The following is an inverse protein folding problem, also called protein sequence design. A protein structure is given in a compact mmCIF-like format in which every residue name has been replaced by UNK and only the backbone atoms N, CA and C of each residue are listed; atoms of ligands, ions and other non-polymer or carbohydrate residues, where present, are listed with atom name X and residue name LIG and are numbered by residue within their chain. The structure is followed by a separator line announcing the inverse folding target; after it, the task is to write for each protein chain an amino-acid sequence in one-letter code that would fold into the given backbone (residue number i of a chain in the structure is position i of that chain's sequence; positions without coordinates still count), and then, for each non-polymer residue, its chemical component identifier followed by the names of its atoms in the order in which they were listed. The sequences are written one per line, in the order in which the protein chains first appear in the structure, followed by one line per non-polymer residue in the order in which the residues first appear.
data_IF_850955987319
#
_entry.id   IF_850955987319
#
_cell.length_a   1.000
_cell.length_b   1.000
_cell.length_c   1.000
_cell.angle_alpha   90.00
_cell.angle_beta   90.00
_cell.angle_gamma   90.00
#
_symmetry.space_group_name_H-M   'P 1'
#
loop_
_entity.id
_entity.type
_entity.pdbx_description
1 polymer ?
#
# COMPACT_ATOMS: atom_id res chain seq x y z
N UNK A 1 1.87 11.83 -27.13
CA UNK A 1 0.85 11.35 -28.63
C UNK A 1 0.44 10.26 -28.11
N UNK A 2 0.27 9.68 -26.45
CA UNK A 2 -0.46 8.30 -27.19
C UNK A 2 -1.58 8.32 -25.83
N UNK A 3 -1.99 9.38 -25.24
CA UNK A 3 -3.11 9.34 -24.43
C UNK A 3 -4.84 9.50 -25.02
N UNK A 4 -4.48 9.88 -26.19
CA UNK A 4 -5.39 10.40 -27.02
C UNK A 4 -6.04 9.40 -27.66
N UNK A 5 -5.70 8.54 -28.05
CA UNK A 5 -6.08 7.31 -29.39
C UNK A 5 -7.40 6.01 -28.93
N UNK A 6 -7.21 5.84 -27.40
CA UNK A 6 -8.18 4.92 -27.26
C UNK A 6 -7.30 3.20 -27.24
N UNK A 7 -6.31 3.23 -27.91
CA UNK A 7 -5.13 1.74 -28.10
C UNK A 7 -5.02 1.59 -26.93
N UNK A 8 -4.77 0.13 -26.67
CA UNK A 8 -4.24 -0.15 -25.11
C UNK A 8 -2.32 -0.23 -25.49
N UNK A 9 -1.53 0.22 -24.74
CA UNK A 9 -0.16 0.00 -24.94
C UNK A 9 0.33 -1.71 -24.89
N UNK A 10 1.54 -2.19 -25.48
CA UNK A 10 1.32 -3.12 -25.84
C UNK A 10 2.42 -3.52 -24.48
N UNK A 11 3.11 -2.52 -24.02
CA UNK A 11 4.21 -2.65 -22.98
C UNK A 11 4.44 -1.08 -21.71
N UNK A 12 4.53 -1.90 -20.53
CA UNK A 12 4.80 -0.94 -19.58
C UNK A 12 5.88 -0.82 -19.24
N UNK A 13 6.78 0.26 -18.62
CA UNK A 13 7.96 0.55 -18.34
C UNK A 13 8.25 1.41 -16.96
N UNK A 14 8.84 -0.06 -15.92
CA UNK A 14 9.39 0.98 -14.67
C UNK A 14 10.58 0.98 -14.49
N UNK A 15 10.66 2.33 -14.26
CA UNK A 15 12.29 3.37 -14.47
C UNK A 15 12.29 3.56 -12.97
N UNK A 16 13.64 2.61 -12.43
CA UNK A 16 14.04 2.77 -11.36
C UNK A 16 15.58 3.35 -11.88
N UNK A 17 15.32 5.21 -11.47
CA UNK A 17 16.28 5.52 -11.59
C UNK A 17 17.60 5.31 -11.29
N UNK A 18 18.86 5.38 -12.07
CA UNK A 18 20.13 4.93 -11.32
C UNK A 18 20.50 3.60 -11.28
N UNK A 19 19.40 2.54 -11.39
CA UNK A 19 19.52 1.32 -11.08
C UNK A 19 19.04 0.37 -12.24
N UNK A 20 17.81 0.34 -12.42
CA UNK A 20 17.40 -0.57 -13.57
C UNK A 20 15.87 -0.13 -14.53
N UNK A 21 15.92 -0.67 -15.10
CA UNK A 21 14.56 -1.05 -15.86
C UNK A 21 13.86 -1.96 -15.70
N UNK A 22 12.70 -2.50 -15.81
CA UNK A 22 11.69 -3.38 -15.86
C UNK A 22 10.49 -3.37 -16.94
N UNK A 23 10.56 -3.76 -17.67
CA UNK A 23 9.53 -3.89 -18.69
C UNK A 23 8.53 -5.26 -18.05
N UNK A 24 7.33 -4.72 -18.70
CA UNK A 24 6.08 -5.23 -18.48
C UNK A 24 5.63 -5.63 -19.79
N UNK A 25 4.64 -6.49 -20.39
CA UNK A 25 3.96 -7.13 -21.38
C UNK A 25 2.54 -6.62 -20.24
N UNK A 26 2.14 -5.51 -21.57
CA UNK A 26 0.53 -5.49 -21.29
C UNK A 26 -0.51 -6.24 -22.11
N UNK A 27 -1.04 -7.23 -21.55
CA UNK A 27 -2.01 -8.05 -22.08
C UNK A 27 -3.21 -7.61 -21.52
N UNK A 28 -4.48 -8.04 -22.52
CA UNK A 28 -5.68 -7.91 -21.36
C UNK A 28 -5.90 -8.82 -20.24
N UNK A 29 -5.29 -10.11 -20.47
CA UNK A 29 -4.99 -11.16 -19.36
C UNK A 29 -4.14 -11.06 -18.10
N UNK A 30 -3.49 -9.81 -18.25
CA UNK A 30 -2.32 -8.99 -16.74
C UNK A 30 -3.34 -8.10 -16.72
N UNK A 31 -3.88 -7.03 -16.79
CA UNK A 31 -4.71 -6.14 -16.43
C UNK A 31 -5.92 -6.61 -16.46
N UNK A 32 -6.78 -7.02 -17.14
CA UNK A 32 -8.42 -7.48 -16.08
C UNK A 32 -8.34 -7.48 -14.56
N UNK A 33 -7.54 -8.26 -14.38
CA UNK A 33 -7.65 -8.84 -12.44
C UNK A 33 -7.11 -7.55 -12.17
N UNK A 34 -6.14 -7.06 -12.37
CA UNK A 34 -5.78 -5.69 -11.89
C UNK A 34 -7.23 -4.51 -11.68
N UNK A 35 -7.84 -4.57 -13.05
CA UNK A 35 -8.64 -3.31 -13.22
C UNK A 35 -9.92 -3.90 -12.14
N UNK A 36 -10.35 -5.39 -12.23
CA UNK A 36 -11.35 -5.56 -11.12
C UNK A 36 -10.71 -5.65 -9.70
N UNK A 37 -9.73 -6.40 -9.30
CA UNK A 37 -9.00 -5.63 -7.93
C UNK A 37 -9.13 -4.15 -7.44
N UNK A 38 -8.63 -3.41 -8.60
CA UNK A 38 -9.02 -2.08 -7.90
C UNK A 38 -10.29 -1.48 -8.05
N UNK A 39 -11.35 -2.25 -8.69
CA UNK A 39 -12.81 -2.10 -8.50
C UNK A 39 -13.38 -2.05 -7.21
N UNK A 40 -12.99 -3.33 -6.86
CA UNK A 40 -13.13 -3.53 -5.19
C UNK A 40 -12.66 -2.86 -4.11
N UNK A 41 -11.19 -2.70 -4.41
CA UNK A 41 -10.98 -1.67 -3.50
C UNK A 41 -11.35 -0.47 -3.50
N UNK A 42 -11.77 0.20 -4.39
CA UNK A 42 -12.83 1.55 -4.82
C UNK A 42 -13.92 1.41 -3.90
N UNK A 43 -14.68 0.08 -4.23
CA UNK A 43 -16.10 -0.49 -3.34
C UNK A 43 -15.68 -0.26 -1.76
N UNK A 44 -14.63 -1.19 -1.52
CA UNK A 44 -14.33 -0.84 -0.17
C UNK A 44 -13.97 0.65 0.93
N UNK A 45 -13.04 1.53 -0.26
CA UNK A 45 -13.31 2.87 0.14
C UNK A 45 -14.80 3.63 0.30
N UNK A 46 -15.29 3.24 -0.73
CA UNK A 46 -16.54 4.09 -0.90
C UNK A 46 -17.40 4.16 0.53
N UNK A 47 -17.48 2.53 0.69
CA UNK A 47 -18.20 1.76 1.84
C UNK A 47 -17.07 2.78 3.00
N UNK A 48 -16.50 2.24 3.28
CA UNK A 48 -15.84 3.06 4.27
C UNK A 48 -15.89 4.40 4.95
N UNK A 49 -15.90 5.31 3.42
CA UNK A 49 -16.20 6.69 3.63
C UNK A 49 -17.78 6.48 4.33
N UNK A 50 -18.71 5.93 3.77
CA UNK A 50 -19.99 5.85 3.69
C UNK A 50 -20.60 5.65 5.02
N UNK A 51 -19.86 4.72 5.51
CA UNK A 51 -20.18 4.56 7.23
C UNK A 51 -19.31 4.63 8.01
N UNK A 52 -18.45 5.39 7.70
CA UNK A 52 -17.45 5.92 8.62
C UNK A 52 -17.02 4.92 9.54
N UNK A 53 -16.57 3.40 9.28
CA UNK A 53 -15.84 2.31 9.72
C UNK A 53 -14.50 2.06 8.60
N UNK A 54 -13.69 2.44 9.24
CA UNK A 54 -12.50 2.36 8.76
C UNK A 54 -11.62 0.86 9.72
N UNK A 55 -12.16 -0.25 8.91
CA UNK A 55 -11.67 -1.89 9.81
C UNK A 55 -10.26 -1.78 9.40
N UNK A 56 -9.25 -1.92 11.11
CA UNK A 56 -7.80 -2.09 10.60
C UNK A 56 -7.37 -3.45 9.93
N UNK A 57 -6.28 -3.37 9.38
CA UNK A 57 -5.90 -4.78 8.38
C UNK A 57 -4.24 -4.46 9.08
N UNK A 58 -3.86 -4.95 10.12
CA UNK A 58 -2.54 -4.87 10.65
C UNK A 58 -1.39 -5.75 10.06
N UNK A 59 -0.29 -5.26 9.33
CA UNK A 59 0.84 -5.44 8.56
C UNK A 59 2.27 -5.21 8.57
N UNK A 60 3.02 -5.29 7.68
CA UNK A 60 4.21 -4.66 7.64
C UNK A 60 4.06 -2.95 7.66
N UNK A 61 3.17 -2.99 6.72
CA UNK A 61 3.21 -1.38 6.46
C UNK A 61 2.37 -0.13 7.51
N UNK A 62 2.12 -1.12 8.95
CA UNK A 62 2.10 -0.23 10.02
C UNK A 62 3.08 0.68 10.50
N UNK A 63 4.42 0.16 10.10
CA UNK A 63 5.92 0.74 10.39
C UNK A 63 5.30 2.07 10.06
N UNK A 64 4.85 2.23 8.47
CA UNK A 64 4.77 3.66 7.78
C UNK A 64 4.06 4.04 7.97
N UNK A 65 2.72 3.67 8.42
CA UNK A 65 1.54 4.61 8.79
C UNK A 65 1.22 5.86 9.55
N UNK A 66 0.96 6.47 8.71
CA UNK A 66 0.86 7.95 9.26
C UNK A 66 -0.04 8.25 10.29
N UNK A 67 -0.92 7.34 10.47
CA UNK A 67 -2.50 7.21 12.01
C UNK A 67 -2.12 5.90 12.54
N UNK A 68 -0.52 5.91 12.80
CA UNK A 68 -0.20 4.52 13.74
C UNK A 68 -0.84 5.03 15.60
N UNK A 69 -0.73 6.76 15.46
CA UNK A 69 -0.72 6.72 16.70
C UNK A 69 -2.07 6.69 17.28
N UNK A 70 -3.17 6.54 16.35
CA UNK A 70 -4.76 6.43 16.36
C UNK A 70 -5.16 5.09 16.15
N UNK A 71 -4.24 4.05 16.29
CA UNK A 71 -4.67 2.98 15.59
C UNK A 71 -4.44 1.82 16.70
N UNK A 72 -5.16 1.59 17.39
CA UNK A 72 -4.53 0.42 18.35
C UNK A 72 -3.58 -0.53 18.49
N UNK A 73 -4.35 -1.42 16.98
CA UNK A 73 -4.34 -2.59 15.94
C UNK A 73 -3.13 -2.51 15.69
N UNK A 74 -2.93 -1.37 15.27
CA UNK A 74 -1.59 -1.07 14.38
C UNK A 74 -0.30 -0.92 14.97
N UNK A 75 -0.61 -0.34 16.37
CA UNK A 75 0.37 -0.04 17.52
C UNK A 75 1.42 -1.37 17.72
N UNK A 76 -0.47 -2.66 18.17
CA UNK A 76 0.11 -3.91 18.88
C UNK A 76 0.52 -4.74 17.48
N UNK A 77 0.90 -4.37 16.06
CA UNK A 77 1.54 -5.30 15.17
C UNK A 77 3.35 -4.55 14.87
N UNK A 78 3.19 -3.23 15.59
CA UNK A 78 4.63 -2.68 15.77
C UNK A 78 4.93 -3.09 16.83
N UNK A 79 4.55 -3.31 17.96
CA UNK A 79 5.19 -3.84 19.52
C UNK A 79 5.59 -5.20 18.55
N UNK A 80 4.97 -6.05 18.46
CA UNK A 80 4.97 -7.57 17.66
C UNK A 80 6.28 -7.87 16.87
N UNK A 81 5.88 -6.78 15.86
CA UNK A 81 7.40 -6.74 15.04
C UNK A 81 9.06 -6.36 15.50
N UNK A 82 8.73 -5.40 16.34
CA UNK A 82 9.76 -5.00 16.88
C UNK A 82 10.55 -6.16 18.36
N UNK A 83 9.66 -7.09 18.51
CA UNK A 83 10.13 -7.68 19.35
C UNK A 83 10.79 -9.04 18.88
N UNK A 84 10.17 -9.40 17.28
CA UNK A 84 10.80 -9.66 16.78
C UNK A 84 11.87 -9.72 16.05
N UNK A 85 12.45 -8.06 15.72
CA UNK A 85 13.63 -7.76 15.62
C UNK A 85 13.71 -7.45 14.24
N UNK A 86 12.29 -7.62 13.66
CA UNK A 86 12.09 -7.30 11.86
C UNK A 86 11.70 -5.51 11.33
N UNK A 87 11.73 -4.79 12.45
CA UNK A 87 11.20 -3.31 12.27
C UNK A 87 12.21 -2.65 13.33
N UNK A 88 12.88 -2.17 12.45
CA UNK A 88 13.99 -1.34 12.94
C UNK A 88 13.41 0.12 12.59
N UNK A 89 14.88 1.26 13.43
CA UNK A 89 14.29 2.80 13.87
C UNK A 89 14.16 3.29 12.52
N UNK A 90 14.20 2.89 11.21
CA UNK A 90 13.48 3.78 9.67
C UNK A 90 12.59 3.05 9.67
N UNK A 91 11.20 3.03 10.52
CA UNK A 91 10.20 2.80 10.48
C UNK A 91 9.98 3.68 11.18
N UNK A 92 8.82 5.63 10.72
CA UNK A 92 8.70 6.02 11.71
C UNK A 92 7.56 5.54 13.11
N UNK A 93 7.44 4.14 12.70
CA UNK A 93 6.24 4.40 13.84
C UNK A 93 6.79 4.10 14.89
N UNK A 94 8.02 3.32 14.91
CA UNK A 94 8.40 2.85 15.93
C UNK A 94 8.80 3.96 16.95
N UNK A 95 9.19 5.32 16.61
CA UNK A 95 9.24 6.30 17.55
C UNK A 95 7.77 6.57 17.70
N UNK A 96 7.30 6.48 17.18
CA UNK A 96 5.80 7.26 17.52
C UNK A 96 5.07 6.33 18.98
N UNK A 97 5.48 4.57 18.72
CA UNK A 97 5.08 3.60 19.88
C UNK A 97 6.03 4.63 21.50
N UNK A 98 7.49 4.72 20.86
CA UNK A 98 8.31 4.71 22.26
C UNK A 98 7.73 6.47 22.89
N UNK A 99 7.00 7.17 22.01
CA UNK A 99 6.81 8.46 22.68
C UNK A 99 4.93 8.58 23.25
N UNK A 100 4.25 7.42 23.11
CA UNK A 100 2.87 7.08 23.50
C UNK A 100 2.89 6.31 24.71
N UNK A 101 3.80 5.59 25.47
CA UNK A 101 4.42 4.77 26.62
C UNK A 101 4.76 6.29 27.95
#
# INVERSE_FOLDING_TARGET
MAAHTGEQPSRARLLYLGQRTIDVAVTPSAVEPVVDALGVTWSHMHDACTTEVFEPRPGPLCGWCPYTAQCPEGQAEIQRRVELGVLGDHAPAVAQLAASS
#
